data_IF_880299557583
#
_entry.id   IF_880299557583
#
_cell.length_a   1.000
_cell.length_b   1.000
_cell.length_c   1.000
_cell.angle_alpha   90.00
_cell.angle_beta   90.00
_cell.angle_gamma   90.00
#
_symmetry.space_group_name_H-M   'P 1'
#
loop_
_entity.id
_entity.type
_entity.pdbx_description
1 polymer ?
#
# COMPACT_ATOMS: atom_id res chain seq x y z
N UNK A 1 33.77 38.81 59.60
CA UNK A 1 33.40 37.14 58.89
C UNK A 1 32.31 37.33 58.17
N UNK A 2 32.38 37.27 56.96
CA UNK A 2 30.75 37.28 55.39
C UNK A 2 30.72 36.07 55.29
N UNK A 3 29.30 35.41 55.44
CA UNK A 3 29.11 33.78 55.21
C UNK A 3 28.55 34.25 53.67
N UNK A 4 29.43 33.59 52.86
CA UNK A 4 28.65 32.92 51.13
C UNK A 4 27.48 32.02 51.49
N UNK A 5 26.77 32.07 50.78
CA UNK A 5 25.24 31.39 50.70
C UNK A 5 24.96 30.79 49.09
N UNK A 6 26.30 29.77 49.25
CA UNK A 6 25.96 28.84 47.53
C UNK A 6 24.85 28.32 47.62
N UNK A 7 24.55 28.67 46.04
CA UNK A 7 22.95 28.74 46.00
C UNK A 7 23.37 27.41 44.87
N UNK A 8 22.60 25.94 45.23
CA UNK A 8 22.51 25.28 44.29
C UNK A 8 21.64 24.94 43.21
N UNK A 9 21.94 25.40 42.08
CA UNK A 9 20.88 25.34 40.91
C UNK A 9 20.75 23.85 40.46
N UNK A 10 19.74 23.23 40.77
CA UNK A 10 19.46 21.80 40.43
C UNK A 10 18.93 21.90 39.19
N UNK A 11 19.75 21.71 37.86
CA UNK A 11 18.97 21.53 36.41
C UNK A 11 18.46 19.93 36.17
N UNK A 12 17.20 20.97 36.03
CA UNK A 12 16.05 19.53 35.66
C UNK A 12 16.24 19.19 34.09
N UNK A 13 16.84 18.36 33.67
CA UNK A 13 16.98 17.81 32.67
C UNK A 13 15.50 17.51 32.18
N UNK A 14 14.59 17.87 31.63
CA UNK A 14 12.94 17.22 31.08
C UNK A 14 13.50 16.66 30.01
N UNK A 15 14.23 15.95 29.96
CA UNK A 15 13.97 14.55 28.36
C UNK A 15 12.54 14.14 28.15
N UNK A 16 12.46 15.55 27.20
CA UNK A 16 10.93 15.45 26.28
C UNK A 16 11.16 13.75 25.41
N UNK A 17 10.86 12.76 25.49
CA UNK A 17 10.59 11.67 24.60
C UNK A 17 9.46 11.68 23.53
N UNK A 18 9.62 12.39 22.69
CA UNK A 18 9.18 12.28 21.44
C UNK A 18 8.44 10.69 20.95
N UNK A 19 7.45 10.57 21.48
CA UNK A 19 7.06 9.44 20.82
C UNK A 19 6.47 9.30 19.43
N UNK A 20 6.88 9.60 18.51
CA UNK A 20 6.77 9.51 17.19
C UNK A 20 5.54 8.17 17.19
N UNK A 21 4.48 7.88 17.07
CA UNK A 21 3.82 6.82 16.47
C UNK A 21 4.39 6.25 15.45
N UNK A 22 4.83 5.43 15.08
CA UNK A 22 5.30 4.65 13.83
C UNK A 22 3.90 4.13 13.14
N UNK A 23 3.30 4.97 12.34
CA UNK A 23 2.03 4.63 11.89
C UNK A 23 2.53 4.31 10.39
N UNK A 24 3.48 3.00 10.56
CA UNK A 24 3.12 2.54 9.06
C UNK A 24 1.92 1.71 8.38
N UNK A 25 1.57 2.48 7.27
CA UNK A 25 0.17 2.19 7.39
C UNK A 25 -0.15 1.26 5.45
N UNK A 26 1.20 0.78 5.28
CA UNK A 26 1.27 0.57 4.01
C UNK A 26 2.59 -1.24 4.45
N UNK A 27 2.64 -1.80 3.19
CA UNK A 27 3.78 -2.49 3.42
C UNK A 27 5.33 -1.48 3.44
N UNK A 28 6.19 -1.72 3.88
CA UNK A 28 7.49 -1.08 4.00
C UNK A 28 8.15 -0.95 2.50
N UNK A 29 8.51 0.03 2.28
CA UNK A 29 9.31 0.78 1.39
C UNK A 29 10.34 -0.29 0.30
N UNK A 30 10.99 -0.80 0.36
CA UNK A 30 11.77 -2.32 0.39
C UNK A 30 10.41 -3.17 -0.28
N UNK A 31 9.47 -3.34 0.23
CA UNK A 31 8.52 -4.14 -0.20
C UNK A 31 7.86 -3.71 -1.51
N UNK A 32 7.41 -2.42 -1.79
CA UNK A 32 6.62 -1.40 -2.61
C UNK A 32 7.61 -1.62 -4.28
N UNK A 33 9.11 -1.43 -3.27
CA UNK A 33 10.01 -1.17 -4.69
C UNK A 33 10.63 -2.38 -5.08
N UNK A 34 10.33 -3.65 -4.43
CA UNK A 34 10.19 -5.13 -4.89
C UNK A 34 9.10 -5.37 -5.60
N UNK A 35 8.10 -5.47 -5.37
CA UNK A 35 7.18 -5.17 -6.23
C UNK A 35 6.76 -4.52 -7.57
N UNK A 36 7.51 -3.38 -7.77
CA UNK A 36 7.46 -2.68 -9.09
C UNK A 36 9.18 -2.69 -9.68
N UNK A 37 9.75 -3.25 -9.16
CA UNK A 37 11.16 -3.62 -10.10
C UNK A 37 11.00 -5.04 -10.17
N UNK A 38 9.91 -5.93 -9.87
CA UNK A 38 9.82 -7.43 -10.56
C UNK A 38 8.74 -7.35 -11.87
N UNK A 39 8.07 -6.64 -11.65
CA UNK A 39 6.74 -5.94 -12.45
C UNK A 39 7.96 -5.36 -13.56
N UNK A 40 8.95 -4.73 -13.56
CA UNK A 40 9.74 -4.64 -14.56
C UNK A 40 9.66 -3.14 -15.64
N UNK A 41 9.25 -2.23 -14.02
CA UNK A 41 8.75 -1.02 -14.15
C UNK A 41 10.18 -0.27 -13.58
N UNK A 42 11.03 0.72 -15.03
CA UNK A 42 11.85 0.92 -15.12
C UNK A 42 12.14 2.29 -14.20
N UNK A 43 10.91 2.89 -13.59
CA UNK A 43 11.18 3.82 -12.41
C UNK A 43 10.76 3.18 -10.78
N UNK A 44 11.00 1.98 -10.51
CA UNK A 44 10.60 1.03 -9.29
C UNK A 44 11.36 1.71 -8.38
N UNK A 45 12.16 2.58 -7.84
CA UNK A 45 12.80 3.16 -6.70
C UNK A 45 11.20 4.63 -6.43
N UNK A 46 10.67 5.14 -7.81
CA UNK A 46 9.47 5.84 -6.98
C UNK A 46 8.07 5.16 -6.55
N UNK A 47 8.38 4.01 -6.19
CA UNK A 47 7.19 3.25 -5.72
C UNK A 47 6.58 3.82 -4.47
N UNK A 48 7.60 3.72 -3.18
CA UNK A 48 6.96 4.59 -1.92
C UNK A 48 6.75 6.27 -1.78
N UNK A 49 6.86 6.73 -3.52
CA UNK A 49 6.11 8.29 -4.01
C UNK A 49 4.71 8.89 -3.16
N UNK A 50 3.64 7.62 -2.96
CA UNK A 50 2.17 7.59 -1.99
C UNK A 50 2.29 7.73 -1.18
N UNK A 51 3.16 7.43 -0.32
CA UNK A 51 3.42 7.73 1.21
C UNK A 51 4.26 8.83 1.19
N UNK A 52 5.18 8.86 0.66
CA UNK A 52 5.52 10.55 0.92
C UNK A 52 4.55 11.39 0.91
N UNK A 53 4.02 11.49 -0.48
CA UNK A 53 2.42 12.34 -0.45
C UNK A 53 1.62 12.91 0.65
N UNK A 54 1.66 11.39 1.10
CA UNK A 54 0.57 11.38 2.92
C UNK A 54 1.24 13.05 3.69
N UNK A 55 2.40 13.13 3.76
CA UNK A 55 3.03 14.01 4.56
C UNK A 55 2.63 15.51 3.94
N UNK A 56 2.17 15.63 2.55
CA UNK A 56 1.46 16.70 2.05
C UNK A 56 0.03 16.96 1.72
N UNK A 57 -0.50 15.85 1.29
CA UNK A 57 -2.20 15.65 1.39
C UNK A 57 -2.72 15.10 2.50
N UNK A 58 -2.44 14.40 3.26
CA UNK A 58 -2.82 14.11 5.04
C UNK A 58 -3.78 13.57 4.10
N UNK A 59 -5.10 13.09 4.78
CA UNK A 59 -6.53 12.17 4.39
C UNK A 59 -6.70 12.15 2.78
N UNK A 60 -6.52 13.31 2.19
CA UNK A 60 -6.88 12.91 0.29
C UNK A 60 -6.01 11.34 0.31
N UNK A 61 -4.76 11.35 0.53
CA UNK A 61 -3.58 10.13 0.23
C UNK A 61 -3.72 9.09 1.17
N UNK A 62 -3.93 9.01 2.28
CA UNK A 62 -3.88 8.21 3.24
C UNK A 62 -5.31 7.18 3.10
N UNK A 63 -6.01 7.92 2.33
CA UNK A 63 -7.48 7.28 2.28
C UNK A 63 -7.26 5.95 0.87
N UNK A 64 -6.29 6.54 -0.08
CA UNK A 64 -6.10 5.81 -1.17
C UNK A 64 -5.32 4.52 -0.56
N UNK A 65 -4.67 4.26 0.67
CA UNK A 65 -3.85 2.96 0.32
C UNK A 65 -4.64 1.48 1.21
N UNK A 66 -5.90 2.03 1.67
CA UNK A 66 -6.77 0.73 1.87
C UNK A 66 -8.26 0.86 1.73
N UNK A 67 -8.99 -0.29 1.65
CA UNK A 67 -10.92 -0.34 2.18
C UNK A 67 -10.94 -1.23 2.69
N UNK A 68 -11.31 -0.90 3.97
CA UNK A 68 -11.78 -1.27 5.47
C UNK A 68 -13.51 -1.97 5.26
N UNK A 69 -14.04 -1.27 4.42
CA UNK A 69 -15.43 -1.51 4.57
C UNK A 69 -15.81 -3.05 3.93
N UNK A 70 -15.07 -4.27 4.10
CA UNK A 70 -15.22 -5.53 3.88
C UNK A 70 -14.96 -6.05 5.15
N UNK A 71 -16.50 -6.48 5.48
CA UNK A 71 -16.64 -7.61 6.50
C UNK A 71 -16.26 -8.97 6.57
N UNK A 72 -16.26 -10.26 7.22
CA UNK A 72 -16.19 -11.25 6.59
C UNK A 72 -17.37 -11.51 5.97
N UNK A 73 -16.95 -12.44 5.05
CA UNK A 73 -17.84 -13.31 4.32
C UNK A 73 -18.33 -12.40 3.21
N UNK A 74 -17.96 -11.13 3.16
CA UNK A 74 -18.27 -10.23 1.81
C UNK A 74 -17.40 -10.20 1.07
N UNK A 75 -18.12 -10.75 -0.33
CA UNK A 75 -17.06 -10.72 -1.57
C UNK A 75 -17.09 -9.18 -2.19
N UNK A 76 -15.34 -9.08 -2.54
CA UNK A 76 -15.13 -7.85 -3.59
C UNK A 76 -15.68 -8.12 -4.89
N UNK A 77 -16.25 -7.34 -5.63
CA UNK A 77 -16.39 -7.55 -6.86
C UNK A 77 -15.91 -6.35 -8.02
N UNK A 78 -15.81 -6.68 -9.33
CA UNK A 78 -15.81 -5.91 -10.17
C UNK A 78 -16.52 -4.47 -9.90
N UNK A 79 -18.02 -4.44 -9.56
CA UNK A 79 -18.58 -3.61 -9.57
C UNK A 79 -18.41 -2.54 -8.19
N UNK A 80 -18.28 -3.56 -7.06
CA UNK A 80 -17.38 -2.62 -6.28
C UNK A 80 -16.58 -1.84 -6.55
N UNK A 81 -15.29 -2.07 -6.97
CA UNK A 81 -13.98 -1.79 -7.37
C UNK A 81 -14.29 -0.38 -8.25
N UNK A 82 -15.38 -0.96 -9.34
CA UNK A 82 -15.56 0.35 -10.29
C UNK A 82 -15.95 1.54 -9.32
N UNK A 83 -17.14 0.75 -8.23
CA UNK A 83 -17.88 1.94 -7.66
C UNK A 83 -16.89 3.10 -6.66
N UNK A 84 -15.60 2.71 -6.60
CA UNK A 84 -14.57 3.45 -5.84
C UNK A 84 -14.09 4.14 -6.48
N UNK A 85 -13.92 4.27 -8.20
CA UNK A 85 -12.87 5.00 -8.79
C UNK A 85 -12.92 6.63 -8.46
N UNK A 86 -14.71 6.88 -8.63
CA UNK A 86 -14.92 8.58 -8.27
C UNK A 86 -14.16 9.38 -7.03
N UNK A 87 -13.94 7.93 -5.98
CA UNK A 87 -13.59 8.35 -4.84
C UNK A 87 -11.90 8.94 -4.80
N UNK A 88 -10.91 8.58 -5.63
CA UNK A 88 -9.84 8.46 -5.43
C UNK A 88 -9.49 10.40 -5.12
N UNK A 89 -8.36 10.65 -4.09
CA UNK A 89 -8.29 11.66 -3.43
C UNK A 89 -9.43 12.74 -2.82
N UNK A 90 -10.47 11.64 -2.54
CA UNK A 90 -11.39 12.06 -1.61
C UNK A 90 -10.72 11.76 -0.02
N UNK A 91 -11.69 12.28 0.47
CA UNK A 91 -11.60 11.98 2.47
C UNK A 91 -12.73 10.55 2.35
N UNK A 92 -12.49 9.68 2.58
CA UNK A 92 -13.55 8.78 2.92
C UNK A 92 -12.81 7.43 3.94
N UNK A 93 -13.08 7.88 5.10
CA UNK A 93 -12.64 6.42 6.49
C UNK A 93 -12.67 5.15 6.58
N UNK A 94 -13.69 4.86 4.80
CA UNK A 94 -13.62 3.57 4.93
C UNK A 94 -12.41 2.93 3.81
N UNK A 95 -11.84 4.21 3.12
CA UNK A 95 -10.95 3.47 2.35
C UNK A 95 -11.13 3.59 0.56
N UNK A 96 -10.52 3.52 -0.51
CA UNK A 96 -10.79 3.37 -1.82
C UNK A 96 -9.83 2.71 -2.51
N UNK A 97 -8.78 2.07 -2.22
CA UNK A 97 -7.66 1.34 -2.56
C UNK A 97 -7.86 1.07 -3.98
N UNK A 98 -9.18 0.27 -4.23
CA UNK A 98 -9.19 -0.53 -5.27
C UNK A 98 -9.92 0.56 -6.63
N UNK A 99 -10.53 1.42 -5.82
CA UNK A 99 -10.53 2.83 -7.09
C UNK A 99 -9.83 3.53 -7.74
N UNK A 100 -8.72 3.70 -6.63
CA UNK A 100 -7.25 4.64 -6.17
C UNK A 100 -6.26 3.74 -7.76
N UNK A 101 -6.25 2.08 -8.02
CA UNK A 101 -5.58 1.98 -8.67
C UNK A 101 -6.21 2.03 -10.13
N UNK A 102 -7.34 2.02 -10.40
CA UNK A 102 -7.66 2.40 -11.38
C UNK A 102 -7.68 3.96 -12.36
N UNK A 103 -7.68 4.57 -10.90
CA UNK A 103 -8.02 6.15 -11.16
C UNK A 103 -6.52 6.68 -11.60
N UNK A 104 -5.54 6.00 -11.11
CA UNK A 104 -4.20 6.42 -11.43
C UNK A 104 -4.03 6.01 -12.51
N UNK A 105 -4.65 4.70 -13.25
CA UNK A 105 -4.10 4.60 -14.52
C UNK A 105 -4.71 5.24 -15.68
N UNK A 106 -6.09 5.42 -14.90
CA UNK A 106 -6.82 6.60 -16.35
C UNK A 106 -6.20 7.90 -16.15
N UNK A 107 -5.59 8.25 -15.23
CA UNK A 107 -5.04 8.97 -15.25
C UNK A 107 -3.29 9.42 -15.85
N UNK A 108 -2.81 8.63 -16.24
CA UNK A 108 -1.59 8.01 -16.30
C UNK A 108 -1.97 8.24 -18.03
N UNK A 109 -3.21 7.78 -18.33
CA UNK A 109 -3.02 7.37 -20.07
C UNK A 109 -3.20 8.82 -20.02
N UNK A 110 -4.55 9.12 -19.62
CA UNK A 110 -4.75 10.81 -20.26
C UNK A 110 -4.01 11.72 -20.07
N UNK A 111 -3.01 11.94 -19.24
CA UNK A 111 -1.64 13.61 -18.93
C UNK A 111 -0.82 12.39 -20.29
N UNK A 112 -0.87 11.38 -20.41
CA UNK A 112 0.52 10.76 -21.62
C UNK A 112 -0.08 11.87 -23.10
N UNK A 113 -1.10 11.29 -23.24
CA UNK A 113 -2.11 11.19 -24.23
C UNK A 113 -1.80 12.91 -24.81
N UNK A 114 -2.03 13.83 -23.71
CA UNK A 114 -2.12 14.77 -23.55
C UNK A 114 -0.30 15.75 -23.64
N UNK A 115 0.24 14.90 -24.16
CA UNK A 115 2.05 15.02 -24.43
C UNK A 115 2.61 15.56 -22.55
N UNK A 116 2.71 15.13 -21.98
CA UNK A 116 2.44 15.39 -20.38
C UNK A 116 3.34 14.77 -19.49
N UNK A 117 4.36 15.13 -19.04
CA UNK A 117 4.86 13.84 -17.86
C UNK A 117 4.17 13.21 -17.32
N UNK A 118 3.36 11.96 -17.07
CA UNK A 118 2.79 11.26 -16.81
C UNK A 118 3.28 9.81 -15.39
N UNK A 119 4.46 10.45 -15.30
CA UNK A 119 5.35 8.87 -14.81
C UNK A 119 5.11 8.72 -13.31
N UNK A 120 4.48 9.74 -12.65
CA UNK A 120 3.94 9.72 -10.97
C UNK A 120 2.87 8.75 -10.76
N UNK A 121 1.91 9.26 -11.49
CA UNK A 121 0.85 7.97 -12.31
C UNK A 121 1.36 6.64 -11.67
N UNK A 122 1.83 5.99 -12.65
CA UNK A 122 2.35 4.82 -12.71
C UNK A 122 3.17 4.57 -11.27
N UNK A 123 3.90 5.36 -10.44
CA UNK A 123 4.76 5.43 -9.69
C UNK A 123 3.47 4.91 -8.17
N UNK A 124 2.87 5.96 -8.27
CA UNK A 124 1.41 5.66 -7.32
C UNK A 124 0.47 4.37 -7.50
N UNK A 125 0.11 4.00 -8.52
CA UNK A 125 -0.20 2.89 -9.12
C UNK A 125 0.76 1.66 -8.54
N UNK A 126 1.52 1.56 -8.89
CA UNK A 126 2.50 0.62 -8.28
C UNK A 126 2.65 0.34 -6.96
N UNK A 127 2.39 1.73 -5.93
CA UNK A 127 2.40 1.39 -4.37
C UNK A 127 0.94 1.19 -4.27
N UNK A 128 0.11 1.49 -4.50
CA UNK A 128 -1.35 0.82 -4.24
C UNK A 128 -1.54 -0.14 -4.57
N UNK A 129 -0.89 -0.86 -5.71
CA UNK A 129 -0.88 -2.69 -5.95
C UNK A 129 -0.30 -3.23 -5.24
N UNK A 130 1.01 -2.70 -4.39
CA UNK A 130 1.42 -3.48 -3.28
C UNK A 130 0.43 -3.41 -2.08
N UNK A 131 -0.24 -1.87 -1.83
CA UNK A 131 -1.20 -2.16 -0.46
C UNK A 131 -2.01 -2.94 -1.02
N UNK A 132 -2.93 -2.99 -2.41
CA UNK A 132 -4.16 -4.24 -2.54
C UNK A 132 -3.33 -5.61 -1.83
N UNK A 133 -2.17 -6.43 -1.65
CA UNK A 133 -1.77 -7.52 -1.49
C UNK A 133 -1.31 -7.51 0.19
N UNK A 134 -1.37 -6.55 1.12
CA UNK A 134 -1.17 -6.50 2.28
C UNK A 134 -2.79 -6.70 2.73
N UNK A 135 -2.57 -7.81 3.68
CA UNK A 135 -3.88 -8.03 4.26
C UNK A 135 -4.80 -7.49 4.92
N UNK A 136 -4.58 -6.31 5.47
CA UNK A 136 -4.56 -5.93 6.82
C UNK A 136 -5.13 -4.64 5.96
N UNK A 137 -4.90 -4.27 4.70
CA UNK A 137 -5.58 -3.25 4.07
C UNK A 137 -7.20 -3.37 3.18
N UNK A 138 -7.46 -4.73 3.43
CA UNK A 138 -8.53 -5.41 2.71
C UNK A 138 -9.50 -5.84 4.13
N UNK A 139 -9.53 -6.00 4.95
CA UNK A 139 -10.30 -5.67 6.44
C UNK A 139 -10.85 -4.82 7.16
N UNK A 140 -11.70 -5.14 8.12
CA UNK A 140 -12.16 -4.04 9.06
C UNK A 140 -10.90 -4.28 10.04
N UNK A 141 -10.76 -2.43 10.37
CA UNK A 141 -9.64 -2.38 11.47
C UNK A 141 -10.78 -3.07 12.62
N UNK A 142 -9.58 -3.48 13.85
CA UNK A 142 -10.02 -4.02 14.80
C UNK A 142 -9.14 -4.03 15.78
N UNK A 143 -9.02 -4.72 17.00
CA UNK A 143 -7.74 -4.88 18.38
C UNK A 143 -6.46 -5.19 17.43
N UNK A 144 -6.19 -6.45 16.81
CA UNK A 144 -5.02 -7.08 15.96
C UNK A 144 -4.92 -6.08 15.02
N UNK A 145 -5.42 -5.81 13.80
CA UNK A 145 -5.32 -4.74 12.95
C UNK A 145 -4.50 -3.45 13.49
N UNK A 146 -4.68 -3.04 14.68
CA UNK A 146 -3.98 -1.59 15.59
C UNK A 146 -2.68 -2.45 16.07
N UNK A 147 -2.40 -3.70 16.53
CA UNK A 147 -1.53 -4.08 17.29
C UNK A 147 -0.64 -4.81 16.56
N UNK A 148 -1.12 -5.54 14.95
CA UNK A 148 -0.09 -6.18 14.35
C UNK A 148 0.43 -5.64 12.59
N UNK A 149 -0.62 -4.64 12.41
CA UNK A 149 -0.08 -3.83 11.38
C UNK A 149 1.33 -3.76 10.90
N UNK A 150 2.07 -2.50 11.98
CA UNK A 150 3.37 -2.80 11.09
C UNK A 150 4.22 -3.35 11.28
N UNK A 151 4.50 -4.78 12.26
CA UNK A 151 4.93 -5.95 11.75
C UNK A 151 4.80 -7.09 10.83
N UNK A 152 3.50 -6.63 10.05
CA UNK A 152 3.49 -7.46 9.60
C UNK A 152 3.55 -6.47 7.58
N UNK A 153 3.63 -5.52 7.99
CA UNK A 153 4.02 -4.55 6.68
C UNK A 153 5.49 -4.79 6.51
N UNK A 154 6.10 -4.94 8.16
CA UNK A 154 7.95 -4.80 7.83
C UNK A 154 7.75 -6.57 7.32
N UNK A 155 7.41 -7.87 7.52
CA UNK A 155 7.61 -8.64 7.51
C UNK A 155 8.68 -9.55 6.75
N UNK A 156 8.69 -8.87 5.41
CA UNK A 156 10.18 -9.27 4.47
C UNK A 156 11.05 -8.09 3.89
N UNK A 157 10.54 -7.03 4.63
CA UNK A 157 11.37 -5.91 4.14
C UNK A 157 12.77 -5.64 3.59
N UNK A 158 13.19 -6.14 5.01
CA UNK A 158 15.00 -6.12 5.15
C UNK A 158 15.53 -7.59 4.38
N UNK A 159 14.71 -8.25 3.89
CA UNK A 159 15.37 -9.03 3.38
C UNK A 159 14.71 -9.15 1.15
N UNK A 160 13.69 -8.29 1.62
CA UNK A 160 12.91 -8.61 -0.08
C UNK A 160 13.87 -8.63 -1.23
N UNK A 161 14.59 -7.40 -1.22
CA UNK A 161 15.31 -7.06 -2.46
C UNK A 161 16.17 -8.04 -2.87
N UNK A 162 16.91 -8.51 -2.13
CA UNK A 162 18.42 -9.54 -2.10
C UNK A 162 17.36 -11.37 -2.83
N UNK A 163 15.89 -10.77 -2.09
CA UNK A 163 15.38 -12.07 -2.18
C UNK A 163 14.02 -12.08 -3.67
N UNK A 164 14.44 -11.21 -4.49
CA UNK A 164 13.52 -10.96 -5.81
C UNK A 164 13.76 -12.17 -6.77
N UNK A 165 13.97 -13.25 -6.72
CA UNK A 165 13.72 -13.97 -7.03
C UNK A 165 12.64 -15.02 -6.77
N UNK A 166 12.18 -15.13 -5.22
CA UNK A 166 10.93 -15.66 -4.65
C UNK A 166 9.67 -14.86 -4.81
N UNK A 167 9.71 -13.50 -5.52
CA UNK A 167 8.06 -13.28 -5.91
C UNK A 167 8.42 -13.34 -7.74
N UNK A 168 7.12 -14.49 -7.69
CA UNK A 168 7.13 -15.02 -8.92
C UNK A 168 5.95 -14.32 -9.94
N UNK A 169 5.90 -14.24 -10.87
CA UNK A 169 5.10 -13.63 -12.05
C UNK A 169 4.25 -14.70 -12.49
N UNK A 170 3.02 -14.49 -11.78
CA UNK A 170 1.48 -15.07 -13.12
C UNK A 170 1.49 -14.86 -13.95
N UNK A 171 1.05 -15.18 -15.37
CA UNK A 171 0.45 -14.69 -16.31
C UNK A 171 -0.90 -14.36 -16.44
N UNK A 172 -1.00 -12.62 -16.32
CA UNK A 172 -2.45 -11.71 -16.16
C UNK A 172 -2.24 -11.17 -17.37
N UNK A 173 -3.67 -11.07 -18.60
CA UNK A 173 -3.89 -10.31 -19.34
C UNK A 173 -4.88 -9.26 -19.71
N UNK A 174 -4.80 -8.23 -19.34
CA UNK A 174 -5.79 -7.49 -19.27
C UNK A 174 -5.79 -6.30 -20.53
N UNK A 175 -7.06 -6.49 -21.21
CA UNK A 175 -7.73 -5.65 -22.09
C UNK A 175 -8.31 -4.57 -21.68
N UNK A 176 -8.92 -4.82 -21.09
CA UNK A 176 -10.14 -3.56 -20.78
C UNK A 176 -9.76 -3.55 -19.56
N UNK A 177 -10.58 -1.95 -19.17
CA UNK A 177 -10.88 -1.70 -17.32
C UNK A 177 -11.19 -2.71 -16.81
N UNK A 178 -12.65 -2.98 -17.48
CA UNK A 178 -13.27 -4.13 -16.36
C UNK A 178 -12.50 -5.33 -16.52
N UNK A 179 -11.57 -5.81 -16.83
CA UNK A 179 -10.75 -6.99 -16.72
C UNK A 179 -9.68 -6.62 -15.69
N UNK A 180 -9.11 -5.38 -15.75
CA UNK A 180 -8.16 -4.79 -14.45
C UNK A 180 -9.01 -4.68 -13.45
N UNK A 181 -10.67 -4.37 -13.64
CA UNK A 181 -11.34 -4.22 -12.07
C UNK A 181 -11.62 -5.67 -11.56
N UNK A 182 -11.86 -6.64 -12.55
CA UNK A 182 -11.60 -8.28 -12.08
C UNK A 182 -10.94 -8.90 -11.16
N UNK A 183 -9.57 -8.41 -11.95
CA UNK A 183 -7.90 -8.74 -11.39
C UNK A 183 -7.64 -8.06 -10.00
N UNK A 184 -8.23 -6.98 -10.23
CA UNK A 184 -8.01 -5.83 -8.44
C UNK A 184 -8.98 -6.81 -7.54
N UNK A 185 -10.45 -7.32 -7.69
CA UNK A 185 -11.37 -7.83 -6.90
C UNK A 185 -11.02 -9.34 -6.16
N UNK A 186 -10.08 -9.84 -8.06
CA UNK A 186 -9.39 -11.31 -7.30
C UNK A 186 -8.53 -11.20 -6.30
N UNK A 187 -7.74 -10.27 -6.31
CA UNK A 187 -6.31 -10.90 -5.29
C UNK A 187 -7.13 -9.52 -4.44
N UNK A 188 -7.94 -8.58 -4.41
CA UNK A 188 -8.22 -8.07 -3.02
C UNK A 188 -9.19 -9.45 -2.18
N UNK A 189 -9.66 -9.92 -2.91
CA UNK A 189 -10.46 -11.16 -1.44
C UNK A 189 -9.42 -12.00 -1.18
N UNK A 190 -8.19 -12.61 -2.17
CA UNK A 190 -7.18 -13.22 -1.63
C UNK A 190 -6.82 -12.89 -0.76
N UNK A 191 -6.17 -11.53 -0.71
CA UNK A 191 -5.61 -10.82 0.42
C UNK A 191 -6.71 -10.76 1.96
N UNK A 192 -7.75 -10.32 1.68
CA UNK A 192 -8.99 -10.22 2.65
C UNK A 192 -9.15 -11.50 3.21
N UNK A 193 -9.16 -12.06 2.78
CA UNK A 193 -9.17 -14.13 3.09
C UNK A 193 -7.89 -14.75 3.73
N UNK A 194 -7.11 -13.73 3.67
CA UNK A 194 -5.45 -13.91 4.18
C UNK A 194 -5.81 -13.28 5.90
N UNK A 195 -6.44 -12.07 5.49
CA UNK A 195 -6.42 -10.85 6.73
C UNK A 195 -7.41 -11.40 7.83
N UNK A 196 -8.22 -12.20 7.30
CA UNK A 196 -9.15 -12.88 8.27
C UNK A 196 -8.92 -13.78 8.96
N UNK A 197 -8.20 -14.95 8.19
CA UNK A 197 -7.07 -16.06 8.71
C UNK A 197 -6.34 -15.65 9.52
N UNK A 198 -5.58 -14.72 9.67
CA UNK A 198 -4.42 -14.49 10.44
C UNK A 198 -4.74 -13.55 11.36
N UNK A 199 -6.05 -12.94 11.59
CA UNK A 199 -6.82 -12.24 12.85
C UNK A 199 -7.55 -13.51 13.59
N UNK A 200 -8.28 -14.68 12.89
CA UNK A 200 -8.94 -15.21 13.44
C UNK A 200 -7.78 -16.85 14.23
N UNK A 201 -6.52 -16.79 13.89
CA UNK A 201 -5.83 -17.45 14.31
C UNK A 201 -4.46 -16.88 15.41
N UNK A 202 -5.32 -15.42 15.85
CA UNK A 202 -4.08 -14.54 16.36
C UNK A 202 -2.79 -14.43 15.93
N UNK A 203 -2.24 -14.88 15.12
CA UNK A 203 -0.69 -14.82 14.45
C UNK A 203 -0.06 -13.82 13.50
N UNK A 204 1.11 -13.35 13.53
CA UNK A 204 1.51 -12.88 12.00
C UNK A 204 1.50 -13.52 10.87
N UNK A 205 1.26 -12.77 9.55
CA UNK A 205 2.12 -13.15 8.67
C UNK A 205 3.24 -13.91 8.37
N UNK A 206 3.25 -15.30 7.65
CA UNK A 206 4.12 -15.68 7.23
C UNK A 206 5.08 -15.45 6.02
N UNK A 207 6.42 -15.34 6.26
CA UNK A 207 7.19 -14.63 5.10
C UNK A 207 6.95 -15.63 3.59
N UNK A 208 6.46 -16.58 3.37
CA UNK A 208 5.99 -17.27 2.77
C UNK A 208 4.96 -16.67 2.48
N UNK A 209 3.96 -16.27 2.86
CA UNK A 209 2.87 -15.83 2.45
C UNK A 209 2.80 -14.64 2.22
N UNK A 210 3.52 -13.87 2.75
CA UNK A 210 3.70 -12.44 2.27
C UNK A 210 4.67 -12.06 0.99
N UNK A 211 5.61 -13.52 0.48
CA UNK A 211 6.26 -13.32 -0.75
C UNK A 211 4.94 -14.05 -2.03
N UNK A 212 4.06 -14.52 -1.88
CA UNK A 212 3.03 -15.12 -2.30
C UNK A 212 1.99 -14.21 -2.81
N UNK A 213 1.59 -13.14 -1.50
CA UNK A 213 0.80 -11.94 -1.62
C UNK A 213 1.47 -10.90 -2.70
N UNK A 214 2.94 -10.27 -2.35
CA UNK A 214 2.84 -9.57 -3.46
C UNK A 214 3.92 -9.95 -5.15
N UNK A 215 3.67 -11.85 -4.99
CA UNK A 215 3.46 -12.01 -6.13
C UNK A 215 2.52 -11.77 -7.11
N UNK A 216 1.48 -11.57 -6.83
CA UNK A 216 -0.13 -11.61 -7.26
C UNK A 216 -0.07 -9.93 -7.96
N UNK A 217 0.84 -9.15 -6.23
CA UNK A 217 1.21 -7.21 -7.11
C UNK A 217 1.99 -7.44 -7.92
N UNK A 218 3.03 -7.75 -8.01
CA UNK A 218 3.83 -7.99 -8.94
C UNK A 218 3.29 -8.08 -10.36
N UNK A 219 2.62 -9.11 -10.55
CA UNK A 219 2.20 -9.58 -11.54
C UNK A 219 0.83 -8.91 -11.90
N UNK A 220 0.16 -8.16 -11.66
CA UNK A 220 -1.35 -7.49 -11.67
C UNK A 220 -0.38 -6.09 -12.72
N UNK A 221 0.63 -5.31 -11.73
CA UNK A 221 1.60 -4.43 -12.26
C UNK A 221 2.43 -4.58 -13.36
N UNK A 222 2.59 -5.83 -13.73
CA UNK A 222 3.30 -6.31 -14.83
C UNK A 222 2.50 -5.88 -15.63
N UNK A 223 1.29 -6.48 -15.80
CA UNK A 223 -0.11 -6.39 -16.86
C UNK A 223 -0.82 -4.99 -17.09
N UNK A 224 -0.61 -4.16 -16.06
CA UNK A 224 -1.12 -2.95 -15.77
C UNK A 224 -0.44 -2.18 -16.80
N UNK A 225 1.40 -2.41 -16.66
CA UNK A 225 2.36 -1.80 -17.51
C UNK A 225 1.79 -2.00 -19.08
N UNK A 226 1.63 -3.34 -19.31
CA UNK A 226 1.67 -3.75 -20.97
C UNK A 226 0.18 -3.31 -21.17
N UNK A 227 -0.60 -3.09 -20.50
CA UNK A 227 -2.02 -2.55 -20.71
C UNK A 227 -1.77 -0.80 -21.07
N UNK A 228 -1.02 -0.44 -20.48
CA UNK A 228 -0.69 1.20 -20.36
C UNK A 228 0.16 1.77 -21.74
N UNK A 229 0.68 0.13 -22.16
CA UNK A 229 1.66 0.68 -23.16
C UNK A 229 0.52 0.30 -24.30
N UNK A 230 -0.12 -0.25 -24.83
CA UNK A 230 -0.88 -0.20 -25.89
C UNK A 230 -2.02 0.52 -26.09
N UNK A 231 -2.49 1.78 -24.97
CA UNK A 231 -3.68 2.87 -24.63
C UNK A 231 -2.42 3.71 -25.64
N UNK A 232 -1.23 3.87 -25.87
CA UNK A 232 -0.46 4.90 -26.32
C UNK A 232 -1.36 5.25 -27.61
#
# INVERSE_FOLDING_TARGET
MRKVRIYSVTMFAITIFFIFPNVSLAWHDETHIAVAKRAGYYKWFNACGADMAKLKAGDRESHNHYSLSNPAGRIVTSALVMGQVEKYNQVDMGGHLYGAIIASVRDYIRVKRMGKYAEYHLAFCAHYVGDLSQPLHNIRRNAFTREYHGRIDGIINDEVLDNLHKVKIYPITIESEKELAKEIARIANLSRELGYKIDSEDRLLRKGEAYTQISHSASLFKAILQYTERMK
#
